data_IF_714638322648
#
_entry.id   IF_714638322648
#
_cell.length_a   1.000
_cell.length_b   1.000
_cell.length_c   1.000
_cell.angle_alpha   90.00
_cell.angle_beta   90.00
_cell.angle_gamma   90.00
#
_symmetry.space_group_name_H-M   'P 1'
#
loop_
_entity.id
_entity.type
_entity.pdbx_description
1 polymer ?
#
# COMPACT_ATOMS: atom_id res chain seq x y z
N UNK A 1 67.29 -37.35 -26.64
CA UNK A 1 67.32 -36.34 -27.11
C UNK A 1 66.60 -36.17 -28.55
N UNK A 2 65.89 -35.31 -28.64
CA UNK A 2 65.21 -34.46 -29.37
C UNK A 2 63.99 -35.52 -30.11
N UNK A 3 62.82 -34.55 -30.64
CA UNK A 3 62.47 -33.15 -30.94
C UNK A 3 60.86 -33.59 -31.78
N UNK A 4 59.81 -32.51 -31.67
CA UNK A 4 59.60 -30.97 -32.03
C UNK A 4 58.54 -30.79 -30.59
N UNK A 5 58.05 -29.28 -30.71
CA UNK A 5 56.95 -29.00 -30.56
C UNK A 5 56.40 -28.16 -32.03
N UNK A 6 54.64 -28.88 -32.38
CA UNK A 6 53.96 -28.76 -32.78
C UNK A 6 52.82 -29.08 -32.46
N UNK A 7 51.41 -28.51 -32.42
CA UNK A 7 50.64 -27.42 -33.63
C UNK A 7 50.18 -26.11 -32.78
N UNK A 8 49.92 -25.19 -33.05
CA UNK A 8 48.49 -24.44 -32.94
C UNK A 8 47.55 -24.28 -32.00
N UNK A 9 47.52 -22.59 -31.46
CA UNK A 9 46.65 -22.59 -30.75
C UNK A 9 45.44 -22.69 -31.52
N UNK A 10 44.17 -22.86 -30.39
CA UNK A 10 42.63 -22.73 -31.27
C UNK A 10 42.40 -21.58 -29.57
N UNK A 11 42.30 -20.53 -29.63
CA UNK A 11 41.56 -19.78 -28.34
C UNK A 11 40.10 -19.97 -28.63
N UNK A 12 39.29 -20.02 -27.68
CA UNK A 12 37.70 -20.29 -27.42
C UNK A 12 37.23 -20.05 -26.38
N UNK A 13 37.10 -18.93 -25.96
CA UNK A 13 36.50 -17.70 -24.81
C UNK A 13 34.68 -18.39 -24.85
N UNK A 14 34.93 -18.62 -24.11
CA UNK A 14 33.65 -19.26 -23.39
C UNK A 14 33.12 -19.04 -22.14
N UNK A 15 32.99 -17.26 -21.68
CA UNK A 15 32.27 -17.28 -20.72
C UNK A 15 31.04 -17.13 -19.78
N UNK A 16 30.88 -18.30 -19.42
CA UNK A 16 29.53 -18.50 -19.09
C UNK A 16 29.14 -18.12 -18.06
N UNK A 17 28.40 -16.17 -18.54
CA UNK A 17 27.86 -15.97 -17.31
C UNK A 17 26.54 -16.31 -16.95
N UNK A 18 26.53 -17.36 -16.27
CA UNK A 18 25.29 -17.76 -15.36
C UNK A 18 24.37 -17.00 -14.88
N UNK A 19 23.32 -16.91 -15.83
CA UNK A 19 22.18 -15.35 -15.50
C UNK A 19 21.70 -16.38 -14.41
N UNK A 20 21.78 -15.90 -13.14
CA UNK A 20 20.97 -15.95 -12.10
C UNK A 20 19.89 -14.86 -12.22
N UNK A 21 18.58 -15.56 -12.60
CA UNK A 21 17.27 -15.17 -12.51
C UNK A 21 16.94 -14.73 -11.43
N UNK A 22 16.96 -13.64 -11.09
CA UNK A 22 16.73 -12.77 -9.31
C UNK A 22 15.07 -12.99 -10.00
N UNK A 23 14.61 -13.96 -9.51
CA UNK A 23 13.26 -13.47 -9.16
C UNK A 23 13.03 -12.81 -7.88
N UNK A 24 12.22 -11.62 -8.70
CA UNK A 24 12.22 -10.25 -7.98
C UNK A 24 11.27 -10.55 -6.51
N UNK A 25 11.72 -10.25 -5.70
CA UNK A 25 10.40 -10.12 -4.22
C UNK A 25 9.58 -10.00 -4.60
N UNK A 26 8.39 -11.17 -4.48
CA UNK A 26 7.00 -11.00 -4.13
C UNK A 26 7.09 -10.46 -2.98
N UNK A 27 6.97 -9.28 -2.53
CA UNK A 27 6.34 -8.47 -1.55
C UNK A 27 4.84 -9.09 -1.48
N UNK A 28 4.62 -10.35 -0.78
CA UNK A 28 3.45 -10.75 -0.60
C UNK A 28 2.83 -10.15 1.02
N UNK A 29 2.72 -9.08 1.02
CA UNK A 29 1.98 -8.21 1.11
C UNK A 29 0.25 -9.16 0.78
N UNK A 30 -0.48 -9.35 1.73
CA UNK A 30 -1.90 -9.40 2.12
C UNK A 30 -1.91 -8.03 1.87
N UNK A 31 -2.51 -7.56 1.41
CA UNK A 31 -2.84 -5.98 1.25
C UNK A 31 -4.46 -6.37 2.16
N UNK A 32 -4.60 -6.52 2.99
CA UNK A 32 -5.86 -6.67 4.16
C UNK A 32 -6.64 -5.94 4.30
N UNK A 33 -7.16 -5.45 3.30
CA UNK A 33 -8.07 -3.80 3.25
C UNK A 33 -8.84 -4.43 3.94
N UNK A 34 -9.76 -4.37 4.77
CA UNK A 34 -10.60 -4.26 5.75
C UNK A 34 -11.92 -3.04 5.33
N UNK A 35 -12.91 -3.77 5.37
CA UNK A 35 -14.10 -3.36 4.86
C UNK A 35 -14.83 -2.35 6.27
N UNK A 36 -14.46 -1.06 6.32
CA UNK A 36 -15.72 -0.55 7.62
C UNK A 36 -16.73 -0.08 7.40
N UNK A 37 -17.22 0.90 6.44
CA UNK A 37 -18.20 2.01 6.40
C UNK A 37 -18.57 1.91 4.44
N UNK A 38 -19.85 2.02 4.59
CA UNK A 38 -20.03 2.54 3.34
C UNK A 38 -21.22 3.65 3.43
N UNK A 39 -21.10 4.77 2.90
CA UNK A 39 -21.95 5.75 2.90
C UNK A 39 -22.47 6.02 1.60
N UNK A 40 -23.88 7.00 2.04
CA UNK A 40 -24.87 7.22 1.07
C UNK A 40 -24.50 8.87 0.25
N UNK A 41 -24.15 8.34 -1.06
CA UNK A 41 -23.76 9.73 -1.34
C UNK A 41 -24.36 10.50 -2.33
N UNK A 42 -25.93 9.75 -2.11
CA UNK A 42 -26.94 9.90 -2.70
C UNK A 42 -27.78 9.20 -3.90
N UNK A 43 -29.14 9.24 -3.98
CA UNK A 43 -29.30 8.34 -4.66
C UNK A 43 -29.23 6.64 -4.83
N UNK A 44 -28.82 6.02 -5.75
CA UNK A 44 -28.46 4.53 -5.77
C UNK A 44 -26.73 4.66 -5.46
N UNK A 45 -26.45 5.81 -5.25
CA UNK A 45 -24.60 5.82 -5.14
C UNK A 45 -24.28 5.81 -3.57
N UNK A 46 -23.47 4.74 -3.45
CA UNK A 46 -22.38 4.68 -2.62
C UNK A 46 -20.78 4.52 -2.58
N UNK A 47 -20.29 5.09 -1.52
CA UNK A 47 -19.12 5.13 -1.65
C UNK A 47 -18.68 4.26 -0.56
N UNK A 48 -17.88 3.56 -0.51
CA UNK A 48 -17.37 2.11 0.35
C UNK A 48 -15.89 2.38 0.83
N UNK A 49 -15.34 2.67 1.91
CA UNK A 49 -14.30 2.82 3.24
C UNK A 49 -13.40 1.58 3.53
N UNK A 50 -12.65 1.06 3.29
CA UNK A 50 -11.56 0.35 3.75
C UNK A 50 -10.33 0.90 4.49
N UNK A 51 -10.00 0.00 5.34
CA UNK A 51 -8.44 0.17 6.38
C UNK A 51 -7.72 -0.59 5.85
N UNK A 52 -6.19 -0.30 5.68
CA UNK A 52 -4.99 -1.25 5.01
C UNK A 52 -3.90 -0.75 5.94
N UNK A 53 -3.50 -1.47 6.22
CA UNK A 53 -2.42 -1.92 7.02
C UNK A 53 -2.20 -2.67 8.34
N UNK A 54 -1.40 -3.06 8.92
CA UNK A 54 -1.54 -3.43 10.67
C UNK A 54 -2.42 -2.89 11.69
N UNK A 55 -3.77 -3.74 11.76
CA UNK A 55 -3.85 -3.03 12.47
C UNK A 55 -3.68 -3.25 14.39
N UNK A 56 -3.13 -4.31 14.89
CA UNK A 56 -2.31 -4.47 15.61
C UNK A 56 -1.42 -3.55 16.09
N UNK A 57 -0.86 -2.69 14.66
CA UNK A 57 -0.06 -0.98 14.73
C UNK A 57 -0.86 -0.18 14.28
N UNK A 58 -2.11 0.34 15.04
CA UNK A 58 -2.27 1.86 14.62
C UNK A 58 -1.66 3.03 14.67
N UNK A 59 -0.80 2.71 14.92
CA UNK A 59 -0.02 4.17 14.28
C UNK A 59 0.57 4.36 12.97
N UNK A 60 0.43 3.25 11.96
CA UNK A 60 0.51 3.58 10.07
C UNK A 60 -0.66 3.08 9.63
N UNK A 61 -1.97 3.33 9.54
CA UNK A 61 -3.19 2.73 8.97
C UNK A 61 -3.16 3.58 7.63
N UNK A 62 -4.13 2.68 6.69
CA UNK A 62 -4.36 4.49 5.50
C UNK A 62 -6.11 3.73 5.02
N UNK A 63 -6.47 4.98 5.18
CA UNK A 63 -8.13 4.54 5.10
C UNK A 63 -8.19 5.18 3.91
N UNK A 64 -8.97 4.01 2.96
CA UNK A 64 -9.34 4.42 1.32
C UNK A 64 -10.60 4.48 0.90
N UNK A 65 -10.87 5.01 0.41
CA UNK A 65 -12.65 5.18 -0.54
C UNK A 65 -12.69 4.91 -1.64
N UNK A 66 -13.33 3.89 -2.14
CA UNK A 66 -13.71 3.57 -3.65
C UNK A 66 -15.18 3.79 -4.07
N UNK A 67 -15.45 4.29 -5.18
CA UNK A 67 -16.57 4.78 -5.26
C UNK A 67 -17.21 5.52 -6.19
N UNK A 68 -18.35 6.21 -6.24
CA UNK A 68 -19.25 7.23 -6.93
C UNK A 68 -18.49 8.46 -6.82
N UNK A 69 -17.86 8.98 -5.26
CA UNK A 69 -17.39 10.39 -5.50
C UNK A 69 -15.33 10.15 -5.67
N UNK A 70 -15.07 9.00 -5.92
CA UNK A 70 -13.80 8.82 -6.82
C UNK A 70 -13.12 8.02 -5.77
N UNK A 71 -11.63 7.45 -6.33
CA UNK A 71 -10.50 7.22 -4.87
C UNK A 71 -10.17 8.17 -4.14
N UNK A 72 -9.76 7.48 -2.69
CA UNK A 72 -9.09 8.56 -1.62
C UNK A 72 -8.51 7.56 -0.83
N UNK A 73 -7.70 8.31 -0.78
CA UNK A 73 -6.45 7.03 0.47
C UNK A 73 -5.82 8.58 1.66
N UNK A 74 -5.98 8.29 2.68
CA UNK A 74 -5.88 9.29 3.64
C UNK A 74 -5.00 7.93 4.83
N UNK A 75 -3.74 8.89 5.11
CA UNK A 75 -3.04 8.16 6.33
C UNK A 75 -3.67 8.27 7.52
N UNK A 76 -4.00 7.83 8.54
CA UNK A 76 -4.34 7.71 9.36
C UNK A 76 -3.76 6.94 11.03
N UNK A 77 -3.98 7.69 12.16
CA UNK A 77 -3.87 7.32 13.07
C UNK A 77 -4.46 6.94 13.53
N UNK A 78 -4.94 5.76 14.47
CA UNK A 78 -6.02 5.66 15.90
C UNK A 78 -5.33 5.54 17.09
N UNK A 79 -6.29 6.33 18.07
CA UNK A 79 -5.94 6.19 19.66
C UNK A 79 -7.28 5.83 20.17
N UNK A 80 -6.83 4.54 20.70
CA UNK A 80 -7.71 3.51 21.77
C UNK A 80 -8.21 3.90 22.79
N UNK A 81 -7.19 4.95 23.61
CA UNK A 81 -7.95 5.38 24.81
C UNK A 81 -8.22 7.01 24.87
N UNK A 82 -8.09 7.46 23.64
CA UNK A 82 -8.87 8.82 23.52
C UNK A 82 -10.31 8.31 22.48
N UNK A 83 -10.25 7.31 21.78
CA UNK A 83 -10.91 7.30 20.80
C UNK A 83 -11.46 8.03 19.85
N UNK A 84 -10.13 8.29 18.92
CA UNK A 84 -9.91 9.35 17.80
C UNK A 84 -9.19 8.64 16.31
N UNK A 85 -9.68 9.13 15.46
CA UNK A 85 -9.05 8.79 14.29
C UNK A 85 -8.15 10.26 14.06
N UNK A 86 -7.31 10.34 13.52
CA UNK A 86 -6.49 11.88 13.21
C UNK A 86 -5.85 11.37 12.22
N UNK A 87 -5.92 12.61 10.81
CA UNK A 87 -4.89 12.31 9.85
C UNK A 87 -3.80 12.63 9.96
N UNK A 88 -3.10 11.83 9.32
CA UNK A 88 -1.18 11.67 9.99
C UNK A 88 -0.42 12.22 8.97
N UNK A 89 -0.78 12.77 7.73
CA UNK A 89 -0.01 13.02 6.53
C UNK A 89 -0.98 13.79 5.33
N UNK A 90 -0.78 14.20 3.99
CA UNK A 90 -0.97 14.26 3.04
C UNK A 90 -2.01 13.15 3.07
N UNK A 91 -3.14 13.36 2.06
CA UNK A 91 -3.61 12.51 1.53
C UNK A 91 -3.56 12.51 -0.28
N UNK A 92 -4.17 11.40 -0.39
CA UNK A 92 -4.48 11.56 -2.61
C UNK A 92 -5.94 11.46 -3.18
N UNK A 93 -6.31 12.13 -3.94
CA UNK A 93 -7.17 11.83 -4.50
C UNK A 93 -6.57 11.52 -5.98
N UNK A 94 -7.60 10.24 -6.66
CA UNK A 94 -7.32 9.50 -7.92
C UNK A 94 -6.33 9.14 -7.90
N UNK A 95 -5.59 8.87 -6.86
CA UNK A 95 -4.57 7.92 -6.98
C UNK A 95 -3.24 8.66 -6.44
N UNK A 96 -3.08 10.21 -7.16
CA UNK A 96 -2.43 10.86 -7.81
C UNK A 96 -2.36 12.67 -7.69
N UNK A 97 -3.33 12.93 -7.11
CA UNK A 97 -3.50 14.33 -6.80
C UNK A 97 -3.11 14.27 -5.17
N UNK A 98 -2.42 14.83 -4.74
CA UNK A 98 -1.84 15.61 -3.17
C UNK A 98 -3.36 16.40 -2.68
N UNK A 99 -3.46 16.29 -1.29
CA UNK A 99 -4.33 16.81 -0.88
C UNK A 99 -4.12 17.22 0.46
N UNK A 100 -4.22 18.20 1.45
CA UNK A 100 -3.65 18.78 2.69
C UNK A 100 -4.03 17.57 3.79
N UNK A 101 -3.35 17.52 4.58
CA UNK A 101 -3.78 16.53 5.80
C UNK A 101 -5.39 17.66 6.58
N UNK A 102 -5.24 18.82 6.39
CA UNK A 102 -6.19 19.45 7.01
C UNK A 102 -7.38 19.40 5.93
N UNK A 103 -7.65 19.23 4.62
CA UNK A 103 -7.89 19.28 3.55
C UNK A 103 -9.23 17.67 3.72
N UNK A 104 -7.96 16.97 4.16
CA UNK A 104 -8.16 14.90 4.03
C UNK A 104 -9.00 14.82 5.07
N UNK A 105 -8.80 15.55 6.18
CA UNK A 105 -9.53 15.77 7.81
C UNK A 105 -11.05 15.98 7.73
N UNK A 106 -11.29 16.78 6.68
CA UNK A 106 -12.38 17.16 6.21
C UNK A 106 -13.38 15.74 5.60
N UNK A 107 -13.00 14.54 5.22
CA UNK A 107 -13.78 13.64 4.59
C UNK A 107 -13.93 12.36 5.47
N UNK A 108 -13.21 12.90 7.02
CA UNK A 108 -13.37 12.12 8.02
C UNK A 108 -14.31 12.46 9.04
N UNK A 109 -15.63 11.86 8.22
CA UNK A 109 -17.15 12.17 9.06
C UNK A 109 -16.90 11.36 10.78
N UNK A 110 -17.98 11.99 11.47
CA UNK A 110 -17.75 11.25 12.58
C UNK A 110 -18.65 9.61 12.65
N UNK A 111 -19.20 8.96 11.52
CA UNK A 111 -19.86 7.89 11.68
C UNK A 111 -18.82 7.11 10.88
N UNK A 112 -17.91 7.14 10.16
CA UNK A 112 -16.68 6.55 9.54
C UNK A 112 -15.58 6.43 10.48
N UNK A 113 -15.20 7.68 11.21
CA UNK A 113 -14.58 7.18 12.52
C UNK A 113 -14.60 6.66 13.39
N UNK A 114 -16.03 6.49 14.35
CA UNK A 114 -16.40 5.32 14.76
C UNK A 114 -16.68 4.29 14.46
N UNK A 115 -16.92 4.03 13.15
CA UNK A 115 -16.36 2.56 12.59
C UNK A 115 -15.24 1.83 12.22
N UNK A 116 -14.28 3.01 12.11
CA UNK A 116 -12.59 2.77 12.14
C UNK A 116 -12.44 2.15 13.49
N UNK A 117 -12.56 3.43 14.55
CA UNK A 117 -12.69 2.96 16.27
C UNK A 117 -13.21 1.57 17.02
N UNK A 118 -14.38 1.41 16.30
CA UNK A 118 -14.66 0.33 16.33
C UNK A 118 -14.22 -1.29 16.26
N UNK A 119 -13.11 -1.11 14.47
CA UNK A 119 -12.70 -2.22 13.92
C UNK A 119 -11.43 -2.58 14.80
N UNK A 120 -10.69 -1.20 15.43
CA UNK A 120 -8.87 -1.02 15.47
C UNK A 120 -8.75 -1.57 17.07
N UNK A 121 -10.08 -1.30 18.15
CA UNK A 121 -9.94 -1.18 19.54
C UNK A 121 -10.91 -1.66 20.26
N UNK A 122 -10.08 -3.25 20.46
CA UNK A 122 -11.18 -4.11 21.02
C UNK A 122 -11.37 -3.83 22.67
#
# INVERSE_FOLDING_TARGET
MTVSRLMALSLSFALLLSFTAQTGAQDGSTDDAVFVYLDEVGGPYFDEWYLHGDIARPERLTLQRSGKSGELSVPVTVDCHAATVDVSGPGLVFESMDISAGEAQEYIIAPLAEAVIQKVCP
#
